data_IF_602182213708
#
_entry.id   IF_602182213708
#
_cell.length_a   1.000
_cell.length_b   1.000
_cell.length_c   1.000
_cell.angle_alpha   90.00
_cell.angle_beta   90.00
_cell.angle_gamma   90.00
#
_symmetry.space_group_name_H-M   'P 1'
#
loop_
_entity.id
_entity.type
_entity.pdbx_description
1 polymer ?
#
# COMPACT_ATOMS: atom_id res chain seq x y z
N UNK A 1 -17.49 -19.75 22.02
CA UNK A 1 -17.85 -19.19 21.17
C UNK A 1 -17.30 -19.00 19.63
N UNK A 2 -18.24 -19.36 18.28
CA UNK A 2 -17.43 -19.71 17.33
C UNK A 2 -16.77 -18.47 16.56
N UNK A 3 -16.04 -17.29 17.34
CA UNK A 3 -15.18 -16.45 16.58
C UNK A 3 -13.32 -16.98 17.79
N UNK A 4 -14.04 -17.59 19.02
CA UNK A 4 -12.92 -18.05 19.06
C UNK A 4 -11.91 -19.47 18.94
N UNK A 5 -13.04 -19.99 18.20
CA UNK A 5 -12.33 -21.37 16.82
C UNK A 5 -11.73 -20.58 16.02
N UNK A 6 -12.09 -19.81 15.18
CA UNK A 6 -11.61 -19.30 13.91
C UNK A 6 -10.88 -18.29 14.01
N UNK A 7 -10.15 -17.64 15.42
CA UNK A 7 -9.19 -16.85 15.49
C UNK A 7 -8.86 -16.73 17.11
N UNK A 8 -7.89 -17.90 17.28
CA UNK A 8 -7.37 -18.32 18.57
C UNK A 8 -6.06 -17.69 19.14
N UNK A 9 -5.78 -16.68 18.09
CA UNK A 9 -5.02 -15.92 18.33
C UNK A 9 -4.84 -14.63 18.89
N UNK A 10 -6.24 -14.26 18.94
CA UNK A 10 -7.02 -13.14 18.87
C UNK A 10 -7.60 -12.77 20.55
N UNK A 11 -7.70 -13.08 21.35
CA UNK A 11 -8.12 -13.34 22.82
C UNK A 11 -7.12 -13.68 23.44
N UNK A 12 -7.05 -13.45 24.75
CA UNK A 12 -6.04 -13.87 25.89
C UNK A 12 -5.16 -13.14 26.02
N UNK A 13 -4.40 -11.94 25.08
CA UNK A 13 -3.30 -10.85 24.68
C UNK A 13 -4.35 -9.84 25.15
N UNK A 14 -3.43 -8.54 23.98
CA UNK A 14 -3.97 -7.22 24.28
C UNK A 14 -5.87 -7.08 24.34
N UNK A 15 -6.50 -8.43 23.43
CA UNK A 15 -7.70 -8.47 23.75
C UNK A 15 -8.57 -9.67 24.92
N UNK A 16 -9.37 -9.01 25.48
CA UNK A 16 -9.87 -10.04 26.84
C UNK A 16 -11.47 -10.53 25.92
N UNK A 17 -12.02 -9.42 24.86
CA UNK A 17 -13.24 -9.46 24.54
C UNK A 17 -13.46 -9.15 23.44
N UNK A 18 -14.64 -9.38 22.31
CA UNK A 18 -14.80 -8.97 21.03
C UNK A 18 -14.98 -7.46 21.60
N UNK A 19 -15.69 -6.53 22.42
CA UNK A 19 -15.97 -5.46 22.66
C UNK A 19 -14.65 -4.68 22.47
N UNK A 20 -13.42 -5.20 23.16
CA UNK A 20 -12.52 -4.33 23.26
C UNK A 20 -11.61 -4.08 22.21
N UNK A 21 -11.49 -4.50 21.22
CA UNK A 21 -11.65 -4.44 19.69
C UNK A 21 -12.11 -3.32 19.18
N UNK A 22 -13.17 -3.11 19.62
CA UNK A 22 -13.93 -2.39 18.89
C UNK A 22 -14.00 -1.00 19.92
N UNK A 23 -14.10 -0.97 21.05
CA UNK A 23 -13.75 0.00 22.20
C UNK A 23 -12.59 0.72 22.48
N UNK A 24 -11.58 0.21 21.91
CA UNK A 24 -10.08 0.35 22.15
C UNK A 24 -9.91 1.37 20.85
N UNK A 25 -10.62 1.51 19.63
CA UNK A 25 -10.51 2.24 18.58
C UNK A 25 -11.25 3.43 18.17
N UNK A 26 -10.80 4.85 18.09
CA UNK A 26 -11.42 5.69 17.68
C UNK A 26 -10.95 6.99 16.82
N UNK A 27 -11.72 7.69 16.24
CA UNK A 27 -11.14 8.87 15.23
C UNK A 27 -10.55 8.43 14.06
N UNK A 28 -9.48 9.04 13.29
CA UNK A 28 -8.92 8.92 11.96
C UNK A 28 -7.51 9.33 11.82
N UNK A 29 -6.63 7.92 11.35
CA UNK A 29 -5.03 7.96 11.30
C UNK A 29 -4.70 7.55 10.46
N UNK A 30 -3.35 7.34 10.12
CA UNK A 30 -2.81 6.78 9.21
C UNK A 30 -1.86 5.85 10.22
N UNK A 31 -1.81 4.49 9.55
CA UNK A 31 -0.71 3.59 10.03
C UNK A 31 0.16 3.25 9.36
N UNK A 32 1.42 2.83 9.52
CA UNK A 32 2.51 2.34 9.19
C UNK A 32 3.21 1.52 9.75
N UNK A 33 3.54 0.59 8.85
CA UNK A 33 4.35 -0.79 9.22
C UNK A 33 5.92 -0.34 8.91
N UNK A 34 6.88 0.02 10.10
CA UNK A 34 8.03 -0.08 9.72
C UNK A 34 9.40 -0.70 10.70
N UNK A 35 10.36 -1.25 9.86
CA UNK A 35 12.01 -1.77 10.41
C UNK A 35 13.02 -0.65 10.30
N UNK A 36 14.06 -0.97 10.45
CA UNK A 36 15.17 -0.61 10.87
C UNK A 36 15.70 -0.50 9.15
N UNK A 37 15.42 -1.57 8.42
CA UNK A 37 15.85 -1.16 6.91
C UNK A 37 14.84 -0.37 6.15
N UNK A 38 13.73 -0.31 6.38
CA UNK A 38 12.92 1.05 5.85
C UNK A 38 12.81 2.10 6.41
N UNK A 39 13.21 2.52 7.86
CA UNK A 39 13.93 3.81 8.33
C UNK A 39 13.11 4.88 7.93
N UNK A 40 14.42 5.01 6.39
CA UNK A 40 14.67 6.36 6.11
C UNK A 40 13.44 6.69 5.23
N UNK A 41 12.88 5.58 4.71
CA UNK A 41 11.74 5.74 3.59
C UNK A 41 10.88 6.33 4.68
N UNK A 42 10.77 5.90 5.79
CA UNK A 42 9.31 6.02 6.80
C UNK A 42 9.45 8.02 7.62
N UNK A 43 10.56 8.23 7.62
CA UNK A 43 10.88 9.29 8.20
C UNK A 43 10.67 10.45 7.00
N UNK A 44 11.53 10.06 5.65
CA UNK A 44 11.02 10.79 4.41
C UNK A 44 9.12 10.72 3.95
N UNK A 45 8.61 9.68 4.64
CA UNK A 45 6.92 10.04 3.99
C UNK A 45 6.30 10.82 5.41
N UNK A 46 6.92 10.36 6.30
CA UNK A 46 6.27 11.20 8.01
C UNK A 46 6.66 12.74 7.70
N UNK A 47 7.99 13.43 7.24
CA UNK A 47 8.03 14.37 6.67
C UNK A 47 7.44 14.93 5.81
N UNK A 48 7.03 14.60 4.86
CA UNK A 48 6.35 14.92 3.45
C UNK A 48 4.43 15.49 3.97
N UNK A 49 4.00 14.39 4.78
CA UNK A 49 3.33 14.02 5.55
C UNK A 49 2.61 15.28 6.48
N UNK A 50 3.62 16.10 7.28
CA UNK A 50 3.95 16.47 8.32
C UNK A 50 4.12 18.17 7.80
N UNK A 51 5.09 18.36 6.93
CA UNK A 51 5.65 19.87 6.33
C UNK A 51 5.39 19.89 5.01
N UNK A 52 4.88 19.43 3.66
CA UNK A 52 4.78 19.45 2.65
C UNK A 52 3.33 19.66 2.58
N UNK A 53 2.43 18.27 2.98
CA UNK A 53 1.25 18.23 2.78
C UNK A 53 0.27 19.13 4.36
N UNK A 54 0.78 19.39 5.30
CA UNK A 54 0.33 19.91 6.81
C UNK A 54 -0.92 19.32 6.75
N UNK A 55 -0.60 17.77 7.20
CA UNK A 55 -1.50 16.62 7.64
C UNK A 55 -1.88 17.07 9.02
N UNK A 56 -2.77 17.16 9.54
CA UNK A 56 -2.88 16.92 11.19
C UNK A 56 -3.62 15.18 11.57
N UNK A 57 -3.22 14.44 10.44
CA UNK A 57 -3.72 13.30 10.83
C UNK A 57 -2.45 12.18 11.64
N UNK A 58 -3.26 11.62 13.04
CA UNK A 58 -2.38 11.04 13.94
C UNK A 58 -1.70 9.79 13.04
N UNK A 59 0.04 9.85 12.94
CA UNK A 59 0.12 9.02 12.18
C UNK A 59 0.59 7.66 13.69
N UNK A 60 0.20 6.15 13.19
CA UNK A 60 0.34 5.22 14.35
C UNK A 60 1.75 4.32 13.63
N UNK A 61 2.41 3.53 13.99
CA UNK A 61 3.95 3.16 13.51
C UNK A 61 3.60 2.09 14.45
N UNK A 62 3.64 0.58 13.77
CA UNK A 62 4.01 -0.73 14.11
C UNK A 62 5.08 -1.23 13.35
N UNK A 63 5.58 -1.79 14.67
CA UNK A 63 7.36 -2.72 14.76
C UNK A 63 7.18 -4.31 15.39
N UNK A 64 7.65 -4.90 15.10
CA UNK A 64 7.37 -6.16 15.55
C UNK A 64 9.14 -6.53 16.53
N UNK A 65 8.99 -6.07 17.50
CA UNK A 65 9.92 -6.20 18.79
C UNK A 65 11.37 -5.37 18.55
N UNK A 66 12.28 -5.24 19.24
CA UNK A 66 13.25 -4.46 19.85
C UNK A 66 14.17 -4.92 18.23
N UNK A 67 14.37 -5.91 17.65
CA UNK A 67 15.49 -6.60 16.93
C UNK A 67 14.45 -5.61 15.46
N UNK A 68 13.64 -5.57 15.17
CA UNK A 68 12.90 -5.08 14.01
C UNK A 68 12.78 -3.33 14.14
N UNK A 69 12.77 -2.80 14.98
CA UNK A 69 13.38 -1.31 14.86
C UNK A 69 13.51 -0.88 16.25
N UNK A 70 14.93 -0.77 16.02
CA UNK A 70 15.97 0.01 17.29
C UNK A 70 15.65 1.07 17.97
N UNK A 71 16.03 1.00 19.17
CA UNK A 71 15.94 1.90 20.01
C UNK A 71 16.00 3.73 19.54
N UNK A 72 16.90 4.07 19.25
CA UNK A 72 17.48 5.16 18.17
C UNK A 72 16.66 5.58 17.41
N UNK A 73 16.05 4.41 16.45
CA UNK A 73 15.44 4.83 15.03
C UNK A 73 13.84 5.63 15.90
N UNK A 74 13.44 4.39 17.11
CA UNK A 74 11.96 4.79 17.73
C UNK A 74 12.19 6.27 18.41
N UNK A 75 12.96 6.46 18.89
CA UNK A 75 13.12 8.07 19.61
C UNK A 75 12.88 9.26 18.36
N UNK A 76 14.35 9.10 17.34
CA UNK A 76 13.75 9.61 16.02
C UNK A 76 12.53 9.73 15.41
N UNK A 77 11.99 8.47 15.28
CA UNK A 77 10.20 8.84 14.90
C UNK A 77 9.21 9.92 16.16
N UNK A 78 9.53 9.25 17.05
CA UNK A 78 8.36 9.95 18.20
C UNK A 78 9.23 11.52 18.18
N UNK A 79 10.17 12.07 17.35
CA UNK A 79 10.10 13.28 17.43
C UNK A 79 9.28 14.34 16.26
N UNK A 80 8.03 13.45 15.66
CA UNK A 80 7.75 14.35 15.02
C UNK A 80 6.20 14.40 15.53
N UNK A 81 5.44 15.45 15.47
CA UNK A 81 4.27 15.92 15.85
C UNK A 81 3.26 14.80 15.64
N UNK A 82 2.34 14.36 16.64
CA UNK A 82 1.27 13.44 16.75
C UNK A 82 1.80 11.99 15.83
N UNK A 83 3.01 11.34 16.38
CA UNK A 83 3.32 10.18 16.01
C UNK A 83 3.71 9.23 17.20
N UNK A 84 3.27 8.20 17.22
CA UNK A 84 3.14 7.04 18.48
C UNK A 84 3.41 5.91 17.79
N UNK A 85 4.11 4.54 18.63
CA UNK A 85 4.67 3.59 18.00
C UNK A 85 3.87 3.00 18.94
N UNK A 86 3.92 1.96 18.36
CA UNK A 86 3.11 0.40 19.09
C UNK A 86 4.21 -0.81 18.30
N UNK A 87 4.03 -1.63 19.68
CA UNK A 87 5.29 -3.35 19.42
C UNK A 87 3.82 -3.98 19.12
N UNK A 88 3.60 -5.01 17.91
CA UNK A 88 2.70 -5.45 17.17
C UNK A 88 2.78 -6.58 17.93
N UNK A 89 4.41 -7.01 18.71
CA UNK A 89 4.79 -8.59 19.00
C UNK A 89 4.18 -8.94 20.57
N UNK A 90 3.08 -7.91 20.91
CA UNK A 90 2.97 -7.64 22.34
C UNK A 90 0.98 -7.84 22.50
N UNK A 91 0.67 -8.02 20.92
CA UNK A 91 -1.21 -8.00 20.76
C UNK A 91 -1.97 -9.19 20.82
N UNK A 92 -0.94 -10.37 20.14
CA UNK A 92 -1.32 -11.48 19.58
C UNK A 92 -0.96 -12.67 20.31
N UNK A 93 -1.21 -13.94 19.67
CA UNK A 93 -0.62 -15.01 20.29
C UNK A 93 0.39 -15.31 19.20
N UNK A 94 1.62 -15.09 19.18
CA UNK A 94 2.91 -15.02 18.43
C UNK A 94 2.98 -16.66 17.96
N UNK A 95 2.81 -17.55 18.88
CA UNK A 95 3.01 -19.11 18.53
C UNK A 95 2.04 -19.53 17.33
N UNK A 96 0.79 -18.71 16.97
CA UNK A 96 0.20 -18.92 15.54
C UNK A 96 0.15 -17.92 14.93
N UNK A 97 -0.11 -16.76 15.03
CA UNK A 97 0.52 -15.32 14.22
C UNK A 97 1.54 -15.52 13.61
N UNK A 98 3.01 -15.32 14.68
CA UNK A 98 4.48 -15.22 14.04
C UNK A 98 4.41 -14.36 12.93
N UNK A 99 3.81 -12.56 13.66
CA UNK A 99 3.96 -12.19 12.34
C UNK A 99 5.10 -11.62 11.50
N UNK A 100 5.58 -11.24 10.30
CA UNK A 100 6.61 -11.36 9.84
C UNK A 100 6.42 -10.51 8.35
N UNK A 101 7.13 -9.68 7.49
CA UNK A 101 7.37 -9.26 6.18
C UNK A 101 5.46 -8.54 6.08
N UNK A 102 5.48 -8.29 4.77
CA UNK A 102 3.53 -8.10 4.43
C UNK A 102 2.70 -8.37 5.72
N UNK A 103 2.73 -9.55 5.97
CA UNK A 103 1.84 -10.15 6.99
C UNK A 103 1.12 -9.32 8.21
N UNK A 104 2.19 -7.95 8.77
CA UNK A 104 2.14 -7.14 9.67
C UNK A 104 0.47 -5.89 9.56
N UNK A 105 0.60 -5.76 8.15
CA UNK A 105 -0.02 -4.77 7.69
C UNK A 105 -1.29 -5.44 8.00
N UNK A 106 -2.29 -6.00 7.78
CA UNK A 106 -3.85 -6.46 8.46
C UNK A 106 -3.72 -6.55 9.86
N UNK A 107 -2.54 -6.91 10.76
CA UNK A 107 -2.72 -7.07 12.17
C UNK A 107 -2.14 -5.51 12.48
N UNK A 108 -1.87 -5.01 11.74
CA UNK A 108 -1.30 -3.20 12.33
C UNK A 108 -2.20 -2.67 12.49
N UNK A 109 -3.70 -2.77 11.08
CA UNK A 109 -4.64 -2.40 11.12
C UNK A 109 -5.40 -2.62 12.31
N UNK A 110 -5.81 -3.98 12.55
CA UNK A 110 -6.54 -4.26 13.59
C UNK A 110 -6.18 -3.73 14.90
N UNK A 111 -4.70 -3.65 14.96
CA UNK A 111 -4.29 -3.43 16.59
C UNK A 111 -3.82 -2.14 16.55
N UNK A 112 -4.55 -1.16 15.55
CA UNK A 112 -4.41 0.46 15.55
C UNK A 112 -5.29 1.09 16.86
N UNK A 113 -5.01 2.18 17.48
CA UNK A 113 -5.86 3.05 17.94
C UNK A 113 -6.88 3.21 16.79
N UNK A 114 -6.81 3.55 15.83
CA UNK A 114 -7.98 4.25 14.86
C UNK A 114 -9.18 3.71 14.87
N UNK A 115 -9.97 4.33 14.49
CA UNK A 115 -11.26 3.42 13.88
C UNK A 115 -11.35 3.43 12.46
N UNK A 116 -11.16 4.77 12.20
CA UNK A 116 -11.01 5.31 10.46
C UNK A 116 -9.54 5.50 9.97
N UNK A 117 -8.94 4.32 9.65
CA UNK A 117 -7.59 3.53 9.34
C UNK A 117 -6.96 4.19 7.97
N UNK A 118 -6.04 4.62 7.24
CA UNK A 118 -5.15 4.43 5.83
C UNK A 118 -3.97 3.84 6.72
N UNK A 119 -3.88 2.45 6.23
CA UNK A 119 -2.78 1.94 5.71
C UNK A 119 -1.73 2.64 5.03
N UNK A 120 -0.29 2.69 5.49
CA UNK A 120 0.48 3.28 4.55
C UNK A 120 1.62 2.64 4.18
N UNK A 121 2.05 1.70 3.21
CA UNK A 121 4.05 1.41 3.09
C UNK A 121 4.73 2.55 3.37
N UNK A 122 5.87 2.15 4.29
CA UNK A 122 6.82 3.10 4.16
C UNK A 122 7.41 4.19 3.51
N UNK A 123 7.52 3.71 2.12
CA UNK A 123 7.79 4.41 0.86
C UNK A 123 7.03 4.91 0.19
N UNK A 124 5.73 4.60 0.23
CA UNK A 124 4.52 5.53 -0.44
C UNK A 124 4.79 7.38 -0.23
N UNK A 125 4.98 8.04 -1.10
CA UNK A 125 4.50 9.55 -0.95
C UNK A 125 3.36 10.19 -1.43
N UNK A 126 2.84 10.83 -0.98
CA UNK A 126 1.71 11.38 -1.16
C UNK A 126 2.09 12.69 -1.91
N UNK A 127 0.98 13.08 -2.71
CA UNK A 127 0.67 14.37 -3.63
C UNK A 127 -0.26 15.34 -3.01
N UNK A 128 -0.75 15.07 -2.16
CA UNK A 128 -1.97 15.40 -1.28
C UNK A 128 -1.99 14.93 0.21
N UNK A 129 -3.25 16.10 0.57
CA UNK A 129 -3.05 15.16 1.77
C UNK A 129 -4.13 13.87 2.11
N UNK A 130 -3.68 12.75 2.90
CA UNK A 130 -4.24 12.00 2.73
C UNK A 130 -5.67 11.77 3.37
N UNK A 131 -5.99 12.65 4.28
CA UNK A 131 -7.20 13.11 4.47
C UNK A 131 -8.61 12.76 3.56
N UNK A 132 -8.33 12.93 2.42
CA UNK A 132 -8.90 13.37 0.81
C UNK A 132 -9.51 11.96 0.83
N UNK A 133 -8.68 10.54 1.07
CA UNK A 133 -8.97 9.30 1.24
C UNK A 133 -10.47 9.10 2.14
N UNK A 134 -10.28 9.58 2.65
CA UNK A 134 -12.06 9.33 3.72
C UNK A 134 -12.77 10.27 2.89
N UNK A 135 -12.72 10.99 1.86
CA UNK A 135 -14.20 11.74 1.40
C UNK A 135 -14.23 10.95 -0.27
N UNK A 136 -13.81 9.62 -0.37
CA UNK A 136 -14.44 9.05 -1.36
C UNK A 136 -15.60 8.04 -1.45
N UNK A 137 -16.12 7.94 -1.84
CA UNK A 137 -17.61 7.87 -2.19
C UNK A 137 -17.95 6.52 -2.12
N UNK A 138 -16.87 5.81 -2.93
CA UNK A 138 -17.38 4.36 -2.06
C UNK A 138 -16.44 4.24 -1.24
N UNK A 139 -15.48 4.70 -0.53
CA UNK A 139 -15.19 4.48 0.73
C UNK A 139 -16.84 4.73 2.12
N UNK A 140 -17.29 6.04 1.88
CA UNK A 140 -18.24 6.22 2.38
C UNK A 140 -19.40 5.29 2.49
N UNK A 141 -19.80 4.88 1.23
CA UNK A 141 -20.76 3.67 1.38
C UNK A 141 -20.16 2.64 2.03
N UNK A 142 -18.64 1.55 1.67
CA UNK A 142 -18.47 0.60 2.09
C UNK A 142 -17.54 0.30 3.22
N UNK A 143 -17.11 1.70 3.49
CA UNK A 143 -15.69 1.70 4.93
C UNK A 143 -14.44 1.30 4.07
N UNK A 144 -14.13 0.94 2.74
CA UNK A 144 -13.22 0.37 2.54
C UNK A 144 -12.59 1.51 0.98
N UNK A 145 -11.21 1.52 0.89
CA UNK A 145 -11.12 2.06 -0.48
C UNK A 145 -9.76 1.64 -0.55
N UNK A 146 -9.71 0.60 -1.71
CA UNK A 146 -8.62 -0.40 -2.05
C UNK A 146 -8.06 -0.27 -3.28
N UNK A 147 -6.71 0.11 -3.51
CA UNK A 147 -6.20 0.48 -5.07
C UNK A 147 -5.92 -0.72 -5.90
N UNK A 148 -6.12 -0.59 -7.43
CA UNK A 148 -5.89 -1.60 -8.17
C UNK A 148 -4.09 -1.76 -8.42
N UNK A 149 -3.63 -2.51 -8.06
CA UNK A 149 -2.23 -3.04 -9.11
C UNK A 149 -2.12 -2.94 -10.33
N UNK A 150 -1.21 -3.26 -11.19
CA UNK A 150 -0.30 -3.47 -12.56
C UNK A 150 -1.58 -4.39 -13.31
N UNK A 151 -1.65 -4.44 -14.52
CA UNK A 151 -2.24 -4.63 -15.27
C UNK A 151 -1.44 -6.01 -15.63
N UNK A 152 -0.92 -7.24 -15.16
CA UNK A 152 0.41 -7.91 -15.40
C UNK A 152 -0.17 -9.24 -16.15
N UNK A 153 0.52 -10.11 -16.86
CA UNK A 153 0.18 -11.50 -17.19
C UNK A 153 -1.10 -11.62 -17.51
N UNK A 154 -2.25 -11.59 -18.28
CA UNK A 154 -3.39 -11.93 -18.72
C UNK A 154 -3.84 -13.26 -19.09
N UNK A 155 -4.98 -13.71 -18.47
CA UNK A 155 -4.74 -15.00 -18.85
C UNK A 155 -5.22 -16.28 -17.68
N UNK A 156 -5.44 -17.60 -17.79
CA UNK A 156 -6.00 -18.11 -16.88
C UNK A 156 -4.23 -18.68 -15.57
N UNK A 157 -4.30 -18.58 -14.41
CA UNK A 157 -2.97 -18.96 -13.79
C UNK A 157 -3.41 -19.91 -12.31
N UNK A 158 -2.16 -20.01 -11.84
CA UNK A 158 -2.22 -20.69 -10.46
C UNK A 158 -3.67 -20.87 -9.43
N UNK A 159 -3.17 -19.01 -9.35
CA UNK A 159 -3.79 -18.41 -8.60
C UNK A 159 -5.40 -18.20 -8.41
N UNK A 160 -6.12 -18.12 -10.25
CA UNK A 160 -7.55 -18.16 -9.70
C UNK A 160 -7.91 -19.23 -10.41
N UNK A 161 -7.54 -20.24 -10.91
CA UNK A 161 -7.90 -21.59 -11.30
C UNK A 161 -8.24 -22.11 -9.39
N UNK A 162 -7.32 -21.66 -8.67
CA UNK A 162 -6.91 -22.15 -7.26
C UNK A 162 -8.66 -21.62 -6.39
N UNK A 163 -8.26 -20.16 -6.97
CA UNK A 163 -9.72 -19.49 -6.25
C UNK A 163 -11.02 -20.10 -6.51
N UNK A 164 -11.26 -19.97 -8.04
CA UNK A 164 -12.65 -20.37 -8.40
C UNK A 164 -12.51 -22.00 -7.77
N UNK A 165 -11.36 -23.05 -7.25
CA UNK A 165 -12.30 -24.26 -6.94
C UNK A 165 -13.09 -24.14 -6.03
N UNK A 166 -12.94 -22.64 -4.82
CA UNK A 166 -13.79 -23.12 -4.04
C UNK A 166 -14.31 -22.02 -3.63
N UNK A 167 -14.31 -21.05 -4.18
CA UNK A 167 -15.06 -19.70 -4.09
C UNK A 167 -16.49 -19.50 -5.12
N UNK A 168 -17.20 -20.48 -4.47
CA UNK A 168 -18.59 -20.85 -5.55
C UNK A 168 -19.77 -19.95 -5.61
N UNK A 169 -19.35 -18.82 -5.55
CA UNK A 169 -20.35 -17.43 -5.59
C UNK A 169 -19.58 -16.32 -4.77
N UNK A 170 -18.79 -15.65 -5.26
CA UNK A 170 -18.44 -14.52 -5.19
C UNK A 170 -19.18 -13.21 -4.66
N UNK A 171 -19.32 -12.31 -4.07
CA UNK A 171 -19.90 -11.27 -3.90
C UNK A 171 -19.79 -10.57 -5.52
N UNK A 172 -20.99 -9.34 -5.97
CA UNK A 172 -21.20 -8.53 -6.95
C UNK A 172 -19.43 -8.22 -7.48
N UNK A 173 -18.99 -7.62 -6.88
CA UNK A 173 -17.97 -6.38 -6.74
C UNK A 173 -16.82 -7.47 -6.98
N UNK A 174 -16.45 -8.53 -6.34
CA UNK A 174 -15.57 -9.78 -6.40
C UNK A 174 -15.36 -10.31 -7.88
N UNK A 175 -16.43 -10.58 -8.46
CA UNK A 175 -17.15 -10.91 -9.76
C UNK A 175 -16.82 -9.40 -10.51
N UNK A 176 -16.10 -8.66 -10.64
CA UNK A 176 -16.07 -7.49 -11.14
C UNK A 176 -14.37 -7.39 -11.21
N UNK A 177 -13.86 -7.73 -10.70
CA UNK A 177 -12.09 -7.67 -10.56
C UNK A 177 -11.78 -8.56 -11.62
N UNK A 178 -10.57 -7.58 -12.03
CA UNK A 178 -9.85 -8.21 -13.01
C UNK A 178 -9.10 -9.69 -12.78
N UNK A 179 -7.89 -10.05 -11.94
CA UNK A 179 -8.00 -11.29 -11.14
C UNK A 179 -8.95 -12.64 -11.25
N UNK A 180 -10.39 -11.95 -10.85
CA UNK A 180 -11.62 -12.79 -11.48
C UNK A 180 -11.68 -13.41 -12.49
N UNK A 181 -11.80 -11.95 -13.60
CA UNK A 181 -11.91 -12.57 -14.94
C UNK A 181 -10.74 -12.62 -15.64
N UNK A 182 -9.68 -13.34 -14.97
CA UNK A 182 -8.00 -13.46 -15.64
C UNK A 182 -7.34 -12.49 -16.59
N UNK A 183 -7.96 -11.22 -16.09
CA UNK A 183 -7.40 -10.21 -16.88
C UNK A 183 -5.83 -9.86 -16.08
N UNK A 184 -5.37 -9.96 -14.99
CA UNK A 184 -4.53 -10.18 -14.32
C UNK A 184 -3.79 -11.00 -13.42
N UNK A 185 -2.80 -11.38 -13.15
CA UNK A 185 -2.45 -12.00 -11.67
C UNK A 185 -2.23 -11.61 -10.44
N UNK A 186 -2.74 -9.83 -10.38
CA UNK A 186 -2.37 -9.27 -9.28
C UNK A 186 -3.69 -8.27 -9.22
N UNK A 187 -4.36 -8.26 -8.32
CA UNK A 187 -5.56 -7.15 -8.56
C UNK A 187 -5.06 -6.17 -8.09
N UNK A 188 -4.72 -5.98 -6.74
CA UNK A 188 -4.31 -4.72 -5.91
C UNK A 188 -3.53 -4.23 -5.39
N UNK A 189 -3.10 -3.05 -5.36
CA UNK A 189 -2.06 -2.95 -4.64
C UNK A 189 -2.50 -2.45 -2.74
N UNK A 190 -1.69 -3.36 -2.13
CA UNK A 190 -1.73 -2.69 -0.88
C UNK A 190 -0.61 -2.04 0.28
N UNK A 191 -0.07 -1.01 -1.12
CA UNK A 191 0.46 -0.08 -0.17
C UNK A 191 -0.10 0.93 0.33
N UNK A 192 -1.06 1.58 -0.03
CA UNK A 192 -2.11 2.31 0.42
C UNK A 192 -3.43 1.60 0.64
N UNK A 193 -4.20 1.41 2.14
CA UNK A 193 -5.26 0.78 2.10
C UNK A 193 -6.21 1.32 3.19
N UNK A 194 -7.51 1.66 2.80
CA UNK A 194 -8.29 2.70 3.57
C UNK A 194 -9.37 1.31 4.22
N UNK A 195 -9.68 1.54 5.42
CA UNK A 195 -10.83 0.89 5.84
C UNK A 195 -11.34 1.37 7.39
N UNK A 196 -12.44 1.59 7.48
CA UNK A 196 -13.64 1.50 8.63
C UNK A 196 -13.44 0.41 9.71
N UNK A 197 -13.11 0.06 10.33
CA UNK A 197 -12.39 -0.99 11.19
C UNK A 197 -13.60 -1.94 11.59
N UNK A 198 -14.15 -0.49 12.79
CA UNK A 198 -16.05 -1.26 13.18
C UNK A 198 -17.00 -1.84 12.27
N UNK A 199 -17.00 -0.87 11.25
CA UNK A 199 -17.56 -1.39 9.57
C UNK A 199 -17.49 -2.28 9.02
N UNK A 200 -16.29 -2.46 9.17
CA UNK A 200 -15.74 -3.75 8.32
C UNK A 200 -15.15 -4.82 9.31
N UNK A 201 -14.98 -4.88 10.12
CA UNK A 201 -14.17 -5.58 11.75
C UNK A 201 -14.70 -7.59 10.89
N UNK A 202 -15.38 -8.11 10.43
CA UNK A 202 -16.01 -9.05 10.04
C UNK A 202 -14.81 -9.93 8.62
N UNK A 203 -14.90 -8.72 7.70
CA UNK A 203 -13.47 -8.63 6.48
C UNK A 203 -12.20 -8.53 7.08
N UNK A 204 -11.91 -7.54 8.01
CA UNK A 204 -10.64 -7.18 8.45
C UNK A 204 -10.03 -8.65 9.22
N UNK A 205 -10.94 -9.14 9.83
CA UNK A 205 -10.51 -10.59 10.55
C UNK A 205 -10.50 -11.91 9.96
N UNK A 206 -10.80 -12.01 8.52
CA UNK A 206 -10.35 -12.50 7.57
C UNK A 206 -9.39 -12.37 6.94
N UNK A 207 -9.43 -10.84 7.03
CA UNK A 207 -8.03 -10.57 5.95
C UNK A 207 -6.32 -11.25 7.08
N UNK A 208 -7.08 -10.82 8.49
CA UNK A 208 -6.08 -11.25 9.34
C UNK A 208 -5.48 -12.92 9.94
N UNK A 209 -6.49 -13.37 9.54
CA UNK A 209 -7.00 -14.64 9.00
C UNK A 209 -6.16 -15.67 8.19
N UNK A 210 -6.46 -14.79 7.10
CA UNK A 210 -5.27 -15.72 5.80
C UNK A 210 -4.10 -15.09 5.81
N UNK A 211 -3.32 -14.28 6.53
CA UNK A 211 -2.53 -14.16 7.26
C UNK A 211 -1.47 -14.53 8.35
N UNK A 212 -2.59 -15.41 8.96
CA UNK A 212 -1.37 -16.08 10.02
C UNK A 212 -0.76 -17.37 9.34
N UNK A 213 0.54 -17.34 10.42
CA UNK A 213 1.73 -18.08 9.45
C UNK A 213 1.53 -19.24 8.95
N UNK A 214 0.79 -20.16 9.64
CA UNK A 214 0.38 -21.69 9.04
C UNK A 214 -0.19 -21.52 7.67
N UNK A 215 -1.23 -21.11 7.80
CA UNK A 215 -2.44 -20.46 6.30
C UNK A 215 -1.69 -19.43 5.77
N UNK A 216 -0.93 -18.70 5.89
CA UNK A 216 -0.04 -17.70 4.88
C UNK A 216 1.26 -18.84 4.12
N UNK A 217 1.82 -19.45 4.65
CA UNK A 217 3.15 -20.15 4.13
C UNK A 217 2.57 -21.25 3.59
N UNK A 218 1.59 -22.17 3.67
CA UNK A 218 1.26 -23.20 3.72
C UNK A 218 0.33 -23.29 2.48
N UNK A 219 -0.59 -22.15 2.37
CA UNK A 219 -1.48 -22.24 1.15
C UNK A 219 -1.37 -20.39 0.97
N UNK A 220 -1.80 -20.05 1.24
CA UNK A 220 -2.26 -18.34 0.63
C UNK A 220 -0.86 -17.68 -0.42
N UNK A 221 0.24 -17.28 0.15
CA UNK A 221 1.86 -17.04 -0.41
C UNK A 221 1.86 -18.11 -1.55
N UNK A 222 1.90 -18.92 -1.75
CA UNK A 222 1.83 -19.94 -2.67
C UNK A 222 1.13 -19.86 -3.78
N UNK A 223 -0.23 -19.30 -3.82
CA UNK A 223 -0.97 -18.59 -4.63
C UNK A 223 -1.36 -17.86 -4.92
N UNK A 224 -1.14 -16.70 -4.02
CA UNK A 224 -0.68 -15.12 -4.00
C UNK A 224 0.37 -14.49 -3.69
N UNK A 225 0.72 -12.99 -4.38
CA UNK A 225 1.87 -12.56 -4.26
C UNK A 225 1.75 -11.54 -2.81
N UNK A 226 1.94 -12.44 -1.29
CA UNK A 226 2.10 -11.66 -0.04
C UNK A 226 0.75 -11.09 0.30
N UNK A 227 0.36 -10.26 0.91
CA UNK A 227 -0.82 -9.98 1.33
C UNK A 227 -1.59 -9.26 0.65
N UNK A 228 -1.51 -8.42 -0.43
CA UNK A 228 -2.15 -7.75 -1.01
C UNK A 228 -3.47 -8.06 -1.43
N UNK A 229 -3.67 -9.53 -2.39
CA UNK A 229 -4.87 -10.18 -2.41
C UNK A 229 -5.51 -9.97 -1.46
N UNK A 230 -5.27 -10.79 -0.39
CA UNK A 230 -6.05 -11.12 0.93
C UNK A 230 -6.97 -10.24 1.41
N UNK A 231 -6.62 -9.22 1.02
CA UNK A 231 -7.52 -7.91 1.29
C UNK A 231 -9.02 -8.37 0.65
N UNK A 232 -9.13 -8.28 -0.44
CA UNK A 232 -10.50 -8.47 -0.72
C UNK A 232 -11.38 -9.91 -1.01
N UNK A 233 -10.08 -11.03 -0.84
CA UNK A 233 -10.56 -12.45 -0.48
C UNK A 233 -11.26 -12.60 0.90
N UNK A 234 -10.24 -11.51 1.95
CA UNK A 234 -11.08 -12.17 3.37
C UNK A 234 -12.49 -11.51 3.10
N UNK A 235 -12.72 -9.88 2.72
CA UNK A 235 -13.81 -9.69 2.57
C UNK A 235 -14.63 -10.55 1.84
N UNK A 236 -14.58 -10.93 0.80
CA UNK A 236 -15.50 -12.05 0.65
C UNK A 236 -16.08 -13.04 1.01
N UNK A 237 -15.09 -13.98 1.72
CA UNK A 237 -15.23 -14.78 2.52
C UNK A 237 -15.88 -14.32 3.84
N UNK A 238 -15.94 -13.24 3.79
CA UNK A 238 -16.95 -12.69 5.36
C UNK A 238 -17.94 -12.33 4.95
N UNK A 239 -18.38 -12.44 3.58
CA UNK A 239 -19.13 -11.54 2.84
C UNK A 239 -19.72 -10.42 3.13
N UNK A 240 -18.79 -9.39 3.81
CA UNK A 240 -18.77 -7.98 4.06
C UNK A 240 -18.23 -7.17 2.02
N UNK A 241 -19.17 -6.51 1.85
CA UNK A 241 -19.42 -5.49 0.40
C UNK A 241 -17.52 -4.84 0.63
N UNK A 242 -16.95 -4.74 0.28
CA UNK A 242 -16.08 -3.62 -0.38
C UNK A 242 -15.69 -2.59 -1.20
N UNK A 243 -14.81 -1.62 -1.43
CA UNK A 243 -15.24 -1.15 -2.56
C UNK A 243 -13.56 -1.27 -3.28
N UNK A 244 -13.57 -1.78 -4.17
CA UNK A 244 -12.24 -1.53 -4.84
C UNK A 244 -12.11 -0.20 -6.16
N UNK A 245 -11.35 0.67 -5.95
CA UNK A 245 -11.09 1.98 -6.88
C UNK A 245 -11.49 1.74 -8.64
N UNK A 246 -11.62 2.59 -9.14
CA UNK A 246 -12.68 1.81 -10.47
C UNK A 246 -11.40 2.69 -11.16
N UNK A 247 -10.66 3.63 -10.69
CA UNK A 247 -9.91 3.79 -11.78
C UNK A 247 -8.74 3.10 -11.98
N UNK A 248 -8.19 2.69 -13.19
CA UNK A 248 -6.81 1.79 -13.16
C UNK A 248 -5.55 2.33 -12.34
N UNK A 249 -4.37 1.44 -12.42
CA UNK A 249 -3.48 1.63 -11.66
C UNK A 249 -2.74 2.74 -12.80
N UNK A 250 -1.90 3.70 -12.10
CA UNK A 250 -1.53 4.74 -12.75
C UNK A 250 0.23 4.57 -12.31
N UNK A 251 1.02 5.11 -13.59
CA UNK A 251 2.42 4.89 -13.36
C UNK A 251 3.09 6.19 -13.10
N UNK A 252 3.81 6.95 -12.36
CA UNK A 252 4.28 8.29 -12.64
C UNK A 252 5.87 7.98 -12.73
N UNK A 253 6.27 8.85 -13.55
CA UNK A 253 7.86 8.56 -13.48
C UNK A 253 8.35 9.38 -14.36
N UNK A 254 9.65 9.80 -15.12
CA UNK A 254 10.30 10.13 -16.11
C UNK A 254 10.34 9.95 -17.17
N UNK A 255 10.51 10.53 -18.45
CA UNK A 255 10.58 10.20 -20.05
C UNK A 255 11.87 9.64 -19.66
N UNK A 256 12.59 8.69 -20.29
CA UNK A 256 13.50 7.97 -20.96
C UNK A 256 14.12 8.27 -22.79
N UNK A 257 14.98 9.88 -22.74
CA UNK A 257 15.70 10.33 -23.52
C UNK A 257 16.68 9.49 -23.88
N UNK A 258 16.51 8.62 -24.61
CA UNK A 258 17.58 7.65 -25.65
C UNK A 258 17.98 8.29 -27.05
N UNK A 259 18.97 8.78 -26.35
CA UNK A 259 19.62 9.59 -28.12
C UNK A 259 19.88 8.30 -29.20
N UNK A 260 19.15 8.22 -30.40
CA UNK A 260 19.15 7.24 -31.31
C UNK A 260 20.51 7.78 -32.81
N UNK A 261 21.39 7.58 -31.95
CA UNK A 261 22.78 8.47 -32.57
C UNK A 261 22.35 8.14 -34.26
N UNK A 262 21.99 7.13 -35.04
CA UNK A 262 21.65 6.98 -36.45
C UNK A 262 20.38 7.66 -36.95
N UNK A 263 19.68 7.89 -36.23
CA UNK A 263 18.57 8.53 -36.51
C UNK A 263 18.81 10.54 -36.16
N UNK A 264 19.55 11.08 -35.24
CA UNK A 264 19.90 11.82 -34.66
C UNK A 264 18.56 12.51 -34.48
N UNK A 265 17.96 11.72 -33.64
CA UNK A 265 16.20 11.64 -32.38
C UNK A 265 17.03 11.61 -31.35
N UNK A 266 16.06 11.79 -30.69
CA UNK A 266 15.84 11.57 -28.81
C UNK A 266 14.14 10.42 -29.40
N UNK A 267 14.97 9.05 -28.91
CA UNK A 267 13.04 8.13 -29.07
C UNK A 267 12.64 7.99 -27.33
N UNK A 268 11.55 8.66 -27.37
CA UNK A 268 11.00 8.57 -26.23
C UNK A 268 10.09 7.40 -25.95
N UNK A 269 11.16 5.97 -26.05
CA UNK A 269 10.30 5.00 -25.97
C UNK A 269 10.25 4.21 -24.51
N UNK A 270 10.42 4.98 -23.19
CA UNK A 270 10.05 4.25 -22.25
C UNK A 270 9.74 5.48 -21.25
N UNK A 271 8.78 4.94 -19.93
CA UNK A 271 8.36 5.79 -19.14
C UNK A 271 8.99 5.02 -18.10
N UNK A 272 10.09 6.03 -16.72
CA UNK A 272 10.33 4.58 -15.77
C UNK A 272 10.53 5.64 -14.73
N UNK A 273 9.75 5.10 -13.41
CA UNK A 273 9.00 5.48 -12.60
C UNK A 273 8.20 4.56 -11.14
N UNK A 274 7.46 4.66 -10.63
CA UNK A 274 6.47 4.04 -10.25
C UNK A 274 5.10 3.89 -10.46
N UNK A 275 4.55 2.77 -9.44
CA UNK A 275 3.08 2.93 -9.35
C UNK A 275 2.28 4.38 -8.57
N UNK A 276 1.50 4.30 -9.16
CA UNK A 276 0.74 5.82 -8.83
C UNK A 276 -0.35 5.47 -8.82
N UNK A 277 -1.65 5.71 -8.10
CA UNK A 277 -2.65 6.10 -8.01
C UNK A 277 -3.74 7.23 -8.13
N UNK A 278 -4.93 7.50 -8.75
CA UNK A 278 -5.75 8.12 -8.90
C UNK A 278 -7.42 8.35 -7.48
N UNK A 279 -7.63 9.51 -7.53
CA UNK A 279 -8.94 9.61 -6.66
C UNK A 279 -9.78 9.35 -7.80
N UNK A 280 -11.03 8.96 -7.71
CA UNK A 280 -11.82 8.90 -8.48
C UNK A 280 -12.06 9.92 -9.50
N UNK A 281 -11.90 11.60 -9.05
CA UNK A 281 -11.59 12.99 -10.07
C UNK A 281 -10.62 12.69 -10.60
N UNK A 282 -9.48 11.45 -10.86
CA UNK A 282 -8.38 11.93 -12.11
C UNK A 282 -7.39 12.71 -11.33
N UNK A 283 -7.40 13.15 -9.65
CA UNK A 283 -6.47 13.68 -9.36
C UNK A 283 -5.41 12.12 -9.13
N UNK A 284 -4.05 12.91 -8.93
CA UNK A 284 -2.93 11.47 -8.48
C UNK A 284 -2.78 11.60 -6.72
N UNK A 285 -3.04 10.80 -6.24
CA UNK A 285 -2.95 10.89 -4.53
C UNK A 285 -1.85 10.37 -4.50
N UNK A 286 -0.94 9.83 -4.51
CA UNK A 286 0.34 8.93 -4.04
C UNK A 286 0.66 7.97 -4.77
N UNK A 287 2.31 7.69 -4.72
CA UNK A 287 2.91 6.78 -5.72
C UNK A 287 3.73 5.67 -4.33
N UNK A 288 3.96 4.60 -4.81
CA UNK A 288 4.77 3.42 -4.15
C UNK A 288 6.15 3.38 -4.48
N UNK A 289 7.24 3.18 -4.08
CA UNK A 289 8.45 3.66 -4.27
C UNK A 289 9.40 4.59 -4.04
N UNK A 290 9.28 4.89 -2.92
CA UNK A 290 9.79 6.31 -2.68
C UNK A 290 10.31 7.32 -3.78
N UNK A 291 11.41 8.21 -3.19
CA UNK A 291 11.82 9.04 -4.57
C UNK A 291 12.73 8.97 -5.80
N UNK A 292 13.45 7.58 -4.50
CA UNK A 292 14.29 7.08 -5.72
C UNK A 292 14.07 5.66 -6.70
N UNK A 293 14.54 5.10 -8.05
CA UNK A 293 14.66 4.58 -8.65
C UNK A 293 14.31 3.47 -8.30
N UNK A 294 14.88 2.59 -7.15
CA UNK A 294 15.16 1.80 -6.69
C UNK A 294 16.01 1.94 -5.55
N UNK A 295 15.23 0.94 -4.82
CA UNK A 295 15.89 0.52 -3.35
C UNK A 295 17.44 0.06 -3.07
N UNK A 296 17.93 0.66 -3.17
CA UNK A 296 19.62 0.45 -2.66
C UNK A 296 20.49 0.89 -1.69
N UNK A 297 21.55 -0.52 -0.51
CA UNK A 297 21.99 0.39 0.56
C UNK A 297 22.91 1.92 0.43
N UNK A 298 22.85 2.14 -0.78
CA UNK A 298 23.42 3.45 -0.76
C UNK A 298 23.06 4.36 -2.28
N UNK A 299 22.22 5.64 -2.00
CA UNK A 299 20.93 6.19 -2.94
C UNK A 299 21.51 7.30 -2.41
N UNK A 300 21.82 8.15 -4.08
CA UNK A 300 22.35 9.35 -4.02
C UNK A 300 21.69 10.55 -4.95
N UNK A 301 21.73 11.70 -4.65
CA UNK A 301 21.02 12.55 -5.67
C UNK A 301 20.67 11.97 -7.08
N UNK A 302 21.69 11.76 -7.77
CA UNK A 302 21.25 11.21 -9.38
C UNK A 302 20.64 9.37 -9.38
N UNK A 303 20.01 9.27 -8.54
CA UNK A 303 19.08 7.99 -8.38
C UNK A 303 17.58 8.37 -8.27
N UNK A 304 17.32 9.68 -8.22
CA UNK A 304 16.21 10.14 -7.81
C UNK A 304 15.12 9.99 -9.55
N UNK A 305 13.94 9.95 -9.31
CA UNK A 305 13.24 9.70 -10.77
C UNK A 305 12.97 11.81 -10.96
N UNK A 306 12.72 12.44 -12.03
CA UNK A 306 12.43 13.37 -12.44
C UNK A 306 10.56 13.11 -12.53
N UNK A 307 10.19 13.42 -11.60
CA UNK A 307 8.34 12.78 -12.46
C UNK A 307 8.11 14.36 -12.96
N UNK A 308 8.17 13.75 -14.18
CA UNK A 308 7.93 14.64 -15.59
C UNK A 308 5.94 14.21 -15.68
N UNK A 309 5.87 12.98 -16.03
CA UNK A 309 4.45 12.77 -16.73
C UNK A 309 3.86 11.60 -15.98
N UNK A 310 2.83 10.95 -16.15
CA UNK A 310 1.88 9.76 -15.83
C UNK A 310 1.45 9.14 -16.77
N UNK A 311 1.09 8.04 -16.76
CA UNK A 311 0.04 7.16 -17.76
C UNK A 311 -1.43 6.11 -16.62
N UNK A 312 -2.61 6.06 -16.98
CA UNK A 312 -3.11 5.20 -16.76
C UNK A 312 -2.99 3.57 -17.43
N UNK A 313 -2.58 2.71 -16.34
CA UNK A 313 -2.15 1.48 -17.08
C UNK A 313 -3.29 0.37 -17.73
N UNK A 314 -3.10 0.03 -19.23
CA UNK A 314 -3.98 -0.61 -19.33
C UNK A 314 -4.17 -2.23 -19.80
N UNK A 315 -3.02 -2.46 -19.51
CA UNK A 315 -2.10 -3.55 -19.88
C UNK A 315 -1.01 -3.80 -20.70
N UNK A 316 -0.38 -2.85 -20.85
CA UNK A 316 0.86 -2.51 -21.72
C UNK A 316 2.00 -3.47 -21.19
N UNK A 317 3.12 -3.28 -22.33
CA UNK A 317 4.48 -4.40 -22.10
C UNK A 317 5.24 -3.46 -21.03
N UNK A 318 5.51 -4.03 -19.87
CA UNK A 318 6.42 -3.29 -19.07
C UNK A 318 8.11 -4.13 -19.48
N UNK A 319 9.11 -3.49 -18.85
CA UNK A 319 10.18 -4.07 -18.76
C UNK A 319 10.83 -5.34 -17.79
N UNK A 320 12.16 -6.43 -17.79
CA UNK A 320 12.09 -7.28 -17.22
C UNK A 320 11.54 -6.96 -15.81
N UNK A 321 12.07 -5.70 -15.39
CA UNK A 321 12.29 -5.16 -13.95
C UNK A 321 10.95 -4.47 -13.36
N UNK A 322 9.87 -4.30 -14.08
CA UNK A 322 8.85 -3.88 -14.01
C UNK A 322 9.08 -2.48 -13.34
N UNK A 323 10.24 -1.92 -13.59
CA UNK A 323 10.61 -0.15 -12.89
C UNK A 323 10.68 0.58 -14.67
N UNK A 324 10.09 -0.05 -16.00
CA UNK A 324 9.55 1.08 -17.10
C UNK A 324 8.76 0.44 -17.68
N UNK A 325 8.24 0.80 -18.45
CA UNK A 325 7.05 0.36 -19.50
C UNK A 325 7.78 0.92 -20.92
N UNK A 326 7.55 0.27 -21.67
CA UNK A 326 7.73 0.10 -23.24
C UNK A 326 6.82 1.74 -23.82
N UNK A 327 7.14 2.32 -24.31
CA UNK A 327 5.97 2.99 -25.12
C UNK A 327 5.90 2.59 -26.49
N UNK A 328 4.84 2.37 -26.96
CA UNK A 328 3.99 1.64 -28.04
C UNK A 328 3.31 2.86 -28.43
N UNK A 329 2.83 3.46 -29.71
CA UNK A 329 2.10 4.32 -30.19
C UNK A 329 0.92 4.68 -29.78
N UNK A 330 0.20 3.43 -28.75
CA UNK A 330 -1.11 4.06 -27.98
C UNK A 330 -1.54 4.53 -26.72
N UNK A 331 0.03 4.88 -26.23
CA UNK A 331 -0.09 5.09 -24.61
C UNK A 331 0.13 6.96 -24.91
N UNK A 332 -1.48 7.05 -23.99
CA UNK A 332 -1.53 8.35 -23.47
C UNK A 332 -0.97 8.81 -22.31
N UNK A 333 0.24 9.86 -22.34
CA UNK A 333 0.92 9.93 -21.49
C UNK A 333 0.61 11.76 -21.07
N UNK A 334 0.37 11.60 -20.09
CA UNK A 334 -0.45 13.00 -19.22
C UNK A 334 0.85 13.38 -18.60
N UNK A 335 1.18 15.18 -18.68
CA UNK A 335 1.98 15.57 -18.14
C UNK A 335 1.53 16.31 -16.66
N UNK A 336 2.07 16.69 -15.88
CA UNK A 336 1.77 16.40 -14.39
C UNK A 336 1.23 18.06 -14.41
N UNK A 337 0.19 18.45 -13.62
CA UNK A 337 -0.33 19.89 -14.06
C UNK A 337 0.76 20.54 -12.66
N UNK A 338 0.78 21.91 -12.49
CA UNK A 338 1.51 23.36 -11.94
C UNK A 338 1.10 23.05 -10.53
N UNK A 339 0.22 22.18 -9.62
CA UNK A 339 -0.08 22.18 -8.63
C UNK A 339 0.80 20.62 -8.19
N UNK A 340 0.54 19.65 -8.55
CA UNK A 340 1.11 18.61 -8.42
C UNK A 340 2.74 18.14 -8.76
N UNK A 341 3.47 19.25 -9.76
CA UNK A 341 4.42 20.04 -9.89
C UNK A 341 5.42 20.57 -8.78
N UNK A 342 4.46 21.63 -8.13
CA UNK A 342 5.32 22.67 -7.30
C UNK A 342 4.76 21.57 -5.79
N UNK A 343 4.55 20.57 -5.68
CA UNK A 343 4.29 19.62 -4.62
C UNK A 343 5.60 18.90 -5.12
N UNK A 344 6.00 18.20 -5.93
CA UNK A 344 6.82 17.41 -6.22
C UNK A 344 8.19 18.05 -5.81
N UNK A 345 8.13 19.47 -6.94
CA UNK A 345 9.73 20.55 -5.99
C UNK A 345 9.40 20.42 -4.71
N UNK A 346 8.52 20.98 -3.69
CA UNK A 346 9.27 20.96 -2.29
C UNK A 346 9.49 19.68 -1.93
N UNK A 347 8.46 18.39 -2.02
CA UNK A 347 9.38 17.31 -1.44
C UNK A 347 10.54 17.03 -1.76
N UNK A 348 11.15 17.40 -3.30
CA UNK A 348 12.25 17.01 -3.49
C UNK A 348 13.62 18.33 -2.77
N UNK A 349 13.30 19.43 -2.60
CA UNK A 349 13.79 20.51 -2.03
C UNK A 349 14.15 20.09 -0.50
N UNK A 350 13.03 19.27 -0.23
CA UNK A 350 13.21 18.91 1.93
C UNK A 350 14.08 17.68 1.41
N UNK A 351 13.93 16.87 0.77
CA UNK A 351 14.93 15.46 0.48
C UNK A 351 16.20 16.48 0.72
N UNK A 352 16.40 16.90 -0.76
CA UNK A 352 18.00 17.74 -0.63
C UNK A 352 18.42 18.20 0.61
N UNK A 353 17.21 18.78 1.36
CA UNK A 353 17.78 19.84 2.64
C UNK A 353 18.08 18.31 3.69
N UNK A 354 17.27 17.66 4.31
CA UNK A 354 17.50 16.86 5.02
C UNK A 354 18.04 15.72 4.97
N UNK A 355 18.14 14.72 3.55
CA UNK A 355 19.21 13.76 3.19
C UNK A 355 18.82 12.78 3.59
N UNK A 356 17.16 12.41 3.85
CA UNK A 356 16.72 10.84 4.08
C UNK A 356 16.95 10.29 3.64
N UNK A 357 17.15 9.42 2.24
CA UNK A 357 17.30 8.71 1.68
C UNK A 357 18.93 9.00 1.29
N UNK A 358 19.63 9.46 1.05
CA UNK A 358 20.76 9.95 0.73
C UNK A 358 22.31 9.95 1.65
N UNK A 359 21.91 10.03 3.04
CA UNK A 359 22.63 10.16 3.61
C UNK A 359 23.05 8.85 4.27
N UNK A 360 24.29 8.13 4.40
CA UNK A 360 24.72 7.00 4.58
C UNK A 360 24.78 6.03 6.33
#
# INVERSE_FOLDING_TARGET
>A
MLHHFLYPWLYQHHYRTFSDIITSSKGRGIVMCTGNEHFKYASSAIDIIRHVLNSDLPIEIFYNGDSDLSFQNRIMLLDYKDVYLTDISTYFDNSIVNISGWAIKPFAILASRFEEVILMDADVVYLRDPIELFEDIGYQKTGTLFFRDRTLEPGPHDGSQWLKSWMKNPLPETKKLRYWNELTQHEMDSSTVVIHKTKNILGLLAVCKLNEKKIRQEVIYKKVYGDKETFWMGFDMARQPYHMNTKPCTFIGELDKEYKEYYKYFSKNKICGHVAHQLKNGKLIFWNGSLAKEKRSKITSNDFIDYEVYFEDHGYDWDTGLLCIRLDSDVEIISLNDEDKQTINEIMEREKTLEFLTYT
#
